data_IF_455424547371
#
_entry.id   IF_455424547371
#
_cell.length_a   1.000
_cell.length_b   1.000
_cell.length_c   1.000
_cell.angle_alpha   90.00
_cell.angle_beta   90.00
_cell.angle_gamma   90.00
#
_symmetry.space_group_name_H-M   'P 1'
#
loop_
_entity.id
_entity.type
_entity.pdbx_description
1 polymer ?
#
# COMPACT_ATOMS: atom_id res chain seq x y z
N UNK A 1 -12.57 -1.19 13.72
CA UNK A 1 -11.31 -0.20 13.43
C UNK A 1 -11.63 1.17 14.31
N UNK A 2 -10.41 1.68 14.59
CA UNK A 2 -10.57 2.99 15.30
C UNK A 2 -10.59 3.64 14.46
N UNK A 3 -10.52 5.51 14.54
CA UNK A 3 -10.89 6.48 13.88
C UNK A 3 -9.30 6.57 12.76
N UNK A 4 -8.52 6.03 13.30
CA UNK A 4 -7.34 6.36 12.25
C UNK A 4 -6.95 4.86 11.48
N UNK A 5 -7.75 3.97 11.60
CA UNK A 5 -7.46 2.77 10.81
C UNK A 5 -8.87 3.15 9.62
N UNK A 6 -9.99 3.97 9.89
CA UNK A 6 -11.12 3.69 9.42
C UNK A 6 -10.78 5.05 7.78
N UNK A 7 -9.64 6.55 8.79
CA UNK A 7 -9.27 7.36 7.82
C UNK A 7 -8.27 6.74 6.79
N UNK A 8 -7.51 5.68 6.91
CA UNK A 8 -6.75 5.04 5.95
C UNK A 8 -7.46 4.04 5.33
N UNK A 9 -8.37 3.48 5.46
CA UNK A 9 -9.46 2.58 4.60
C UNK A 9 -10.06 3.52 3.88
N UNK A 10 -9.95 4.96 4.23
CA UNK A 10 -11.01 5.73 3.07
C UNK A 10 -10.38 6.36 2.08
N UNK A 11 -9.04 6.18 2.44
CA UNK A 11 -8.17 6.93 1.43
C UNK A 11 -7.70 5.70 0.79
N UNK A 12 -6.93 4.55 1.14
CA UNK A 12 -7.08 3.39 0.68
C UNK A 12 -8.03 3.25 -1.03
N UNK A 13 -9.08 3.22 -0.22
CA UNK A 13 -10.13 2.95 -0.92
C UNK A 13 -10.41 3.74 -2.22
N UNK A 14 -10.47 4.95 -1.93
CA UNK A 14 -10.86 6.07 -3.06
C UNK A 14 -9.33 6.26 -3.76
N UNK A 15 -8.23 6.10 -3.05
CA UNK A 15 -7.20 6.14 -4.03
C UNK A 15 -6.94 5.05 -5.33
N UNK A 16 -7.14 3.85 -4.73
CA UNK A 16 -7.31 2.51 -5.53
C UNK A 16 -8.26 2.64 -6.75
N UNK A 17 -9.50 2.62 -6.32
CA UNK A 17 -10.83 2.81 -7.19
C UNK A 17 -11.07 4.37 -8.13
N UNK A 18 -10.00 5.64 -7.98
CA UNK A 18 -9.52 6.41 -8.79
C UNK A 18 -8.83 6.10 -9.71
N UNK A 19 -7.56 5.09 -9.29
CA UNK A 19 -6.57 5.10 -10.48
C UNK A 19 -7.36 3.80 -11.36
N UNK A 20 -7.76 2.71 -10.57
CA UNK A 20 -8.56 1.82 -11.46
C UNK A 20 -9.68 2.53 -12.09
N UNK A 21 -10.26 3.61 -12.07
CA UNK A 21 -11.53 4.20 -12.83
C UNK A 21 -10.23 4.63 -14.51
N UNK A 22 -8.87 5.39 -13.73
CA UNK A 22 -8.22 5.88 -14.66
C UNK A 22 -7.85 4.99 -15.79
N UNK A 23 -6.51 4.06 -15.15
CA UNK A 23 -6.29 2.99 -16.16
C UNK A 23 -7.38 2.30 -16.85
N UNK A 24 -8.99 2.15 -16.38
CA UNK A 24 -9.64 1.39 -17.69
C UNK A 24 -10.60 2.16 -17.77
N UNK A 25 -10.94 3.46 -17.85
CA UNK A 25 -12.40 4.22 -18.02
C UNK A 25 -12.55 3.98 -19.92
N UNK A 26 -11.42 4.06 -20.64
CA UNK A 26 -11.30 3.58 -22.19
C UNK A 26 -11.79 1.85 -22.44
N UNK A 27 -11.41 1.26 -21.62
CA UNK A 27 -11.60 -0.24 -21.90
C UNK A 27 -12.59 -1.22 -21.70
N UNK A 28 -13.95 -0.50 -22.36
CA UNK A 28 -15.63 -1.29 -21.98
C UNK A 28 -15.66 -2.33 -21.78
N UNK A 29 -14.52 -3.66 -22.78
CA UNK A 29 -14.50 -4.99 -23.05
C UNK A 29 -14.16 -5.72 -21.64
N UNK A 30 -13.88 -5.17 -20.59
CA UNK A 30 -13.53 -5.82 -19.33
C UNK A 30 -14.18 -5.14 -17.91
N UNK A 31 -15.69 -4.72 -18.66
CA UNK A 31 -16.23 -3.83 -17.37
C UNK A 31 -16.04 -4.76 -16.04
N UNK A 32 -16.52 -5.68 -16.31
CA UNK A 32 -16.80 -7.09 -15.17
C UNK A 32 -15.67 -7.60 -14.33
N UNK A 33 -14.46 -7.63 -14.84
CA UNK A 33 -13.18 -7.62 -14.21
C UNK A 33 -12.78 -6.28 -13.44
N UNK A 34 -13.01 -5.11 -13.87
CA UNK A 34 -13.25 -3.66 -13.58
C UNK A 34 -13.76 -3.87 -12.38
N UNK A 35 -15.41 -4.13 -12.42
CA UNK A 35 -16.62 -4.50 -11.21
C UNK A 35 -15.61 -5.00 -9.90
N UNK A 36 -15.24 -6.37 -10.42
CA UNK A 36 -14.82 -7.19 -9.79
C UNK A 36 -13.35 -6.98 -8.43
N UNK A 37 -12.82 -5.76 -9.44
CA UNK A 37 -11.47 -5.70 -8.58
C UNK A 37 -11.75 -3.92 -7.55
N UNK A 38 -12.99 -3.58 -8.17
CA UNK A 38 -13.84 -2.45 -7.02
C UNK A 38 -14.96 -3.09 -5.55
N UNK A 39 -15.07 -4.08 -5.61
CA UNK A 39 -15.69 -5.13 -4.72
C UNK A 39 -14.63 -5.43 -3.97
N UNK A 40 -13.39 -4.76 -4.06
CA UNK A 40 -12.33 -5.40 -2.87
C UNK A 40 -12.51 -4.25 -1.81
N UNK A 41 -13.20 -2.97 -2.62
CA UNK A 41 -12.69 -1.31 -1.36
C UNK A 41 -14.43 -1.13 -1.07
N UNK A 42 -14.92 -2.11 -1.32
CA UNK A 42 -16.58 -1.95 -0.91
C UNK A 42 -16.78 -1.96 0.17
N UNK A 43 -17.93 -1.27 0.86
CA UNK A 43 -18.38 -1.73 3.02
C UNK A 43 -18.83 -2.96 3.18
N UNK A 44 -19.25 -3.81 2.10
CA UNK A 44 -19.58 -4.71 2.35
C UNK A 44 -18.72 -6.36 2.59
N UNK A 45 -17.92 -5.99 1.43
CA UNK A 45 -16.60 -6.73 1.67
C UNK A 45 -15.64 -6.50 2.98
N UNK A 46 -15.36 -5.34 3.23
CA UNK A 46 -14.51 -5.25 4.27
C UNK A 46 -15.64 -5.52 5.60
N UNK A 47 -16.79 -5.55 5.73
CA UNK A 47 -17.73 -5.92 6.84
C UNK A 47 -17.55 -7.40 7.10
N UNK A 48 -17.74 -8.15 5.57
CA UNK A 48 -17.24 -9.33 5.73
C UNK A 48 -15.68 -10.24 5.99
N UNK A 49 -14.99 -9.37 5.62
CA UNK A 49 -13.35 -9.48 6.20
C UNK A 49 -13.10 -9.55 7.82
N UNK A 50 -13.92 -8.46 8.01
CA UNK A 50 -14.00 -8.16 9.11
C UNK A 50 -13.84 -8.73 10.32
N UNK A 51 -15.26 -10.08 10.05
CA UNK A 51 -15.80 -10.99 10.52
C UNK A 51 -14.70 -12.02 10.23
N UNK A 52 -14.15 -12.31 10.11
CA UNK A 52 -12.79 -13.48 9.97
C UNK A 52 -11.30 -13.12 9.99
N UNK A 53 -11.05 -11.80 10.00
CA UNK A 53 -9.30 -10.92 10.54
C UNK A 53 -9.62 -10.07 10.97
N UNK A 54 -8.70 -9.52 11.67
CA UNK A 54 -8.22 -8.44 12.39
C UNK A 54 -8.27 -7.42 11.40
N UNK A 55 -8.86 -5.50 11.67
CA UNK A 55 -8.63 -4.39 11.44
C UNK A 55 -7.16 -4.39 10.69
N UNK A 56 -6.42 -5.10 11.50
CA UNK A 56 -4.79 -4.74 10.90
C UNK A 56 -4.58 -6.01 9.93
N UNK A 57 -4.70 -6.93 9.47
CA UNK A 57 -4.86 -8.02 8.72
C UNK A 57 -5.32 -7.21 7.12
N UNK A 58 -6.98 -6.53 7.59
CA UNK A 58 -7.34 -6.33 6.28
C UNK A 58 -6.45 -5.33 5.97
N UNK A 59 -6.37 -4.42 6.69
CA UNK A 59 -5.82 -3.14 6.23
C UNK A 59 -4.68 -3.40 5.53
N UNK A 60 -3.24 -4.64 5.68
CA UNK A 60 -2.02 -4.93 5.38
C UNK A 60 -2.89 -5.05 3.75
N UNK A 61 -3.83 -6.03 3.49
CA UNK A 61 -4.30 -6.47 2.56
C UNK A 61 -4.70 -5.05 1.65
N UNK A 62 -5.17 -3.98 1.83
CA UNK A 62 -5.57 -2.93 1.11
C UNK A 62 -3.89 -2.30 0.79
N UNK A 63 -3.21 -2.24 1.65
CA UNK A 63 -1.93 -1.23 1.44
C UNK A 63 -0.92 -2.04 0.34
N UNK A 64 -1.35 -3.48 0.29
CA UNK A 64 -0.75 -4.61 -0.54
C UNK A 64 -1.09 -4.67 -2.12
N UNK A 65 -2.38 -3.86 -2.07
CA UNK A 65 -3.60 -3.79 -3.12
C UNK A 65 -3.31 -2.37 -3.78
N UNK A 66 -3.06 -1.27 -2.65
CA UNK A 66 -2.86 -0.12 -3.32
C UNK A 66 -1.02 -0.33 -3.76
N UNK A 67 -0.24 -0.50 -3.80
CA UNK A 67 1.26 -0.93 -4.00
C UNK A 67 0.67 -1.37 -5.59
N UNK A 68 0.25 -2.66 -5.55
CA UNK A 68 0.27 -3.29 -6.97
C UNK A 68 -0.42 -2.49 -8.04
N UNK A 69 -1.74 -1.62 -6.96
CA UNK A 69 -2.88 -1.04 -8.01
C UNK A 69 -1.44 0.55 -8.97
N UNK A 70 -1.01 0.67 -7.70
CA UNK A 70 0.34 2.06 -8.35
C UNK A 70 0.97 1.52 -9.13
N UNK A 71 1.79 0.01 -9.00
CA UNK A 71 2.80 -0.31 -9.85
C UNK A 71 1.98 -0.78 -11.48
N UNK A 72 0.78 -1.26 -11.19
CA UNK A 72 0.03 -1.40 -12.75
C UNK A 72 0.07 0.01 -13.69
N UNK A 73 -0.35 1.65 -12.67
CA UNK A 73 -0.43 2.34 -12.89
C UNK A 73 0.74 2.99 -14.09
N UNK A 74 1.96 3.12 -13.25
CA UNK A 74 3.03 3.61 -13.42
C UNK A 74 3.39 2.70 -14.94
N UNK A 75 3.20 1.69 -15.29
CA UNK A 75 3.14 1.13 -16.48
C UNK A 75 2.52 1.84 -17.42
N UNK A 76 1.31 2.39 -17.05
CA UNK A 76 0.69 3.06 -18.31
C UNK A 76 0.97 4.29 -19.19
N UNK A 77 0.44 4.70 -20.58
CA UNK A 77 1.04 5.09 -21.47
C UNK A 77 1.24 6.97 -20.77
N UNK A 78 2.20 7.74 -20.91
CA UNK A 78 2.73 8.71 -20.75
C UNK A 78 1.35 9.64 -20.76
N UNK A 79 0.62 10.08 -21.74
CA UNK A 79 -0.44 10.55 -21.70
C UNK A 79 -1.76 10.55 -20.21
N UNK A 80 -1.80 8.98 -20.49
CA UNK A 80 -2.67 8.33 -18.98
C UNK A 80 -1.94 8.92 -17.74
N UNK A 81 -1.06 8.50 -17.67
CA UNK A 81 -0.16 9.13 -16.39
C UNK A 81 -0.35 10.44 -16.08
N UNK A 82 0.19 11.41 -17.10
CA UNK A 82 -0.47 13.05 -16.92
C UNK A 82 -1.45 12.86 -15.98
N UNK A 83 -2.32 12.64 -17.23
CA UNK A 83 -4.46 12.62 -16.97
C UNK A 83 -4.83 12.18 -15.28
N UNK A 84 -3.59 10.48 -15.03
CA UNK A 84 -4.40 10.39 -13.83
C UNK A 84 -3.46 10.92 -12.78
N UNK A 85 -2.18 11.18 -12.51
CA UNK A 85 -1.34 12.37 -11.24
C UNK A 85 -2.24 13.58 -11.41
N UNK A 86 -2.73 14.37 -12.21
CA UNK A 86 -3.47 15.60 -12.56
C UNK A 86 -4.50 15.28 -11.51
N UNK A 87 -5.84 14.18 -11.72
CA UNK A 87 -6.82 13.73 -10.94
C UNK A 87 -6.62 13.93 -9.36
N UNK A 88 -5.52 12.37 -9.61
CA UNK A 88 -5.09 11.81 -8.02
C UNK A 88 -4.12 13.59 -7.09
N UNK A 89 -3.74 14.59 -7.54
CA UNK A 89 -3.23 15.58 -7.11
C UNK A 89 -4.41 16.60 -6.67
N UNK A 90 -5.55 16.58 -7.63
CA UNK A 90 -6.72 17.24 -7.57
C UNK A 90 -7.42 16.84 -6.11
N UNK A 91 -7.83 15.79 -5.92
CA UNK A 91 -8.28 15.08 -5.13
C UNK A 91 -7.93 14.79 -3.75
N UNK A 92 -6.16 14.26 -3.99
CA UNK A 92 -5.55 13.87 -2.73
C UNK A 92 -4.33 14.48 -2.75
N UNK A 93 -4.41 15.44 -3.27
CA UNK A 93 -2.31 16.44 -3.18
C UNK A 93 -1.44 15.90 -3.15
N UNK A 94 -1.72 14.70 -3.53
CA UNK A 94 -1.06 13.77 -4.37
C UNK A 94 -0.95 13.08 -5.34
N UNK A 95 0.86 12.62 -6.18
CA UNK A 95 0.32 11.84 -7.39
C UNK A 95 1.06 10.66 -7.28
N UNK A 96 0.86 9.79 -8.44
CA UNK A 96 1.81 8.73 -8.21
C UNK A 96 3.67 8.53 -7.86
N UNK A 97 4.15 9.70 -7.95
CA UNK A 97 5.32 9.90 -7.45
C UNK A 97 5.64 9.95 -6.88
N UNK A 98 4.93 10.65 -5.85
CA UNK A 98 5.12 11.05 -4.02
C UNK A 98 4.79 10.19 -3.46
N UNK A 99 3.88 8.84 -3.99
CA UNK A 99 3.26 7.91 -3.35
C UNK A 99 4.41 6.86 -3.27
N UNK A 100 5.60 6.84 -4.03
CA UNK A 100 6.67 5.87 -4.22
C UNK A 100 7.51 6.35 -3.39
N UNK A 101 7.61 8.21 -3.05
CA UNK A 101 8.38 8.87 -1.91
C UNK A 101 8.43 8.56 -0.62
N UNK A 102 7.12 8.43 0.12
CA UNK A 102 6.41 8.67 1.12
C UNK A 102 6.65 7.08 1.78
N UNK A 103 6.57 5.91 0.99
CA UNK A 103 6.63 4.60 1.69
C UNK A 103 8.48 4.62 1.68
N UNK A 104 9.63 5.32 1.09
CA UNK A 104 10.51 5.36 0.86
C UNK A 104 11.40 5.78 2.06
N UNK A 105 10.59 7.57 2.50
CA UNK A 105 11.27 8.04 3.46
C UNK A 105 10.56 7.58 4.91
N UNK A 106 10.11 6.86 4.80
CA UNK A 106 9.69 6.15 6.22
C UNK A 106 10.37 5.26 6.81
N UNK A 107 10.99 3.94 5.66
CA UNK A 107 11.77 3.14 6.03
C UNK A 107 13.02 3.85 6.02
N UNK A 108 13.63 4.88 5.35
CA UNK A 108 15.11 5.76 5.03
C UNK A 108 14.66 5.76 6.88
N UNK A 109 14.01 6.36 7.56
CA UNK A 109 14.10 7.02 8.56
C UNK A 109 14.24 5.88 9.75
N UNK A 110 13.81 5.12 9.74
CA UNK A 110 13.72 3.32 10.64
C UNK A 110 15.07 2.89 10.29
N UNK A 111 15.58 2.82 9.39
CA UNK A 111 16.92 2.48 9.07
C UNK A 111 18.17 3.67 9.25
N UNK A 112 17.91 4.67 9.19
CA UNK A 112 18.72 5.91 9.80
C UNK A 112 18.94 5.89 11.11
N UNK A 113 17.79 5.62 12.06
CA UNK A 113 17.32 5.95 13.47
C UNK A 113 18.03 4.15 13.88
N UNK A 114 18.20 3.26 13.24
CA UNK A 114 18.65 1.98 13.59
C UNK A 114 17.85 1.37 14.55
N UNK A 115 16.56 1.47 14.41
CA UNK A 115 16.05 0.98 15.53
C UNK A 115 14.22 0.94 15.28
N UNK A 116 13.16 0.12 15.18
CA UNK A 116 11.76 0.03 15.42
C UNK A 116 11.14 0.20 16.92
N UNK A 117 10.44 1.60 16.92
CA UNK A 117 9.50 1.72 17.71
C UNK A 117 8.59 1.34 18.25
N UNK A 118 7.57 0.72 17.50
CA UNK A 118 6.49 0.34 17.39
C UNK A 118 5.67 -0.69 16.33
N UNK A 119 4.69 -1.30 16.82
CA UNK A 119 3.96 -1.75 15.64
C UNK A 119 3.48 -1.56 14.42
N UNK A 120 3.47 -0.50 14.07
CA UNK A 120 2.94 0.40 13.16
C UNK A 120 4.42 0.15 12.21
N UNK A 121 5.42 1.10 12.82
CA UNK A 121 6.58 0.45 11.90
C UNK A 121 7.38 -0.95 11.51
N UNK A 122 7.38 -1.42 12.68
CA UNK A 122 7.16 -2.84 12.53
C UNK A 122 6.61 -3.32 11.10
N UNK A 123 5.42 -3.26 11.15
CA UNK A 123 4.35 -3.36 9.80
C UNK A 123 5.28 -3.08 8.64
N UNK A 124 5.72 -1.48 8.35
CA UNK A 124 6.39 -0.96 7.40
C UNK A 124 7.39 -1.37 7.22
N UNK A 125 8.37 -2.22 8.00
CA UNK A 125 9.53 -2.80 7.69
C UNK A 125 9.28 -4.08 7.47
N UNK A 126 8.52 -4.63 7.46
CA UNK A 126 7.85 -6.35 7.25
C UNK A 126 7.57 -6.31 5.52
N UNK A 127 6.64 -4.90 5.24
CA UNK A 127 5.96 -4.79 4.24
C UNK A 127 6.98 -4.77 3.22
N UNK A 128 7.89 -3.60 3.45
CA UNK A 128 9.23 -3.56 2.75
C UNK A 128 10.48 -4.73 1.91
N UNK A 129 10.30 -5.58 3.25
CA UNK A 129 10.99 -7.00 3.21
C UNK A 129 10.12 -7.60 1.96
N UNK A 130 9.11 -7.84 2.25
CA UNK A 130 7.92 -8.55 1.78
C UNK A 130 8.55 -8.16 0.30
N UNK A 131 8.44 -6.84 -0.59
CA UNK A 131 8.41 -6.31 -1.39
C UNK A 131 9.76 -6.68 -2.08
N UNK A 132 10.61 -6.29 -1.39
CA UNK A 132 12.55 -6.60 -1.68
C UNK A 132 12.34 -8.15 -2.02
N UNK A 133 12.07 -8.99 -1.59
CA UNK A 133 12.09 -10.13 -1.80
C UNK A 133 11.66 -10.97 -2.75
N UNK A 134 10.25 -10.10 -3.19
CA UNK A 134 9.82 -10.87 -4.44
C UNK A 134 11.02 -10.54 -5.92
N UNK A 135 11.50 -9.32 -5.93
CA UNK A 135 12.87 -9.00 -7.15
C UNK A 135 13.72 -9.39 -6.90
N UNK A 136 14.65 -9.75 -5.56
CA UNK A 136 15.78 -9.61 -5.15
C UNK A 136 15.71 -10.20 -3.38
N UNK A 137 15.65 -11.64 -3.58
CA UNK A 137 15.69 -11.89 -2.24
C UNK A 137 16.65 -11.73 -1.57
N UNK A 138 18.37 -11.65 -1.83
CA UNK A 138 19.04 -11.29 -1.72
C UNK A 138 19.78 -10.24 -1.51
N UNK A 139 19.03 -9.14 -1.88
CA UNK A 139 19.23 -7.58 -1.51
C UNK A 139 20.04 -7.38 -0.02
N UNK A 140 21.04 -6.87 -0.37
CA UNK A 140 22.25 -6.21 1.14
C UNK A 140 20.89 -5.75 1.93
N UNK A 141 19.69 -4.56 1.37
CA UNK A 141 18.63 -3.86 1.74
C UNK A 141 17.93 -5.12 2.98
N UNK A 142 17.46 -6.05 1.98
CA UNK A 142 16.42 -6.94 3.19
C UNK A 142 17.65 -7.30 4.62
N UNK A 143 18.99 -7.97 4.22
CA UNK A 143 19.70 -8.34 5.90
C UNK A 143 19.64 -6.62 6.73
N UNK A 144 19.29 -5.68 6.43
CA UNK A 144 19.08 -4.12 6.91
C UNK A 144 18.22 -4.36 7.47
N UNK A 145 17.33 -4.80 6.93
CA UNK A 145 15.26 -4.80 7.53
C UNK A 145 15.33 -6.05 8.27
N UNK A 146 15.44 -7.34 8.34
CA UNK A 146 15.33 -8.38 8.90
C UNK A 146 16.18 -8.31 10.25
N UNK A 147 17.32 -7.44 10.13
CA UNK A 147 18.05 -7.13 11.47
C UNK A 147 17.48 -6.06 12.32
N UNK A 148 16.44 -5.44 11.90
CA UNK A 148 15.87 -4.45 12.62
C UNK A 148 14.21 -4.98 13.14
N UNK A 149 14.10 -5.82 12.18
CA UNK A 149 12.93 -6.52 12.58
C UNK A 149 13.47 -7.76 13.82
N UNK A 150 14.43 -8.64 13.56
CA UNK A 150 14.80 -9.47 14.73
C UNK A 150 15.52 -8.74 16.29
N UNK A 151 16.01 -7.81 15.60
CA UNK A 151 15.88 -6.50 17.12
C UNK A 151 14.62 -6.38 18.07
N UNK A 152 13.78 -5.73 17.00
CA UNK A 152 12.36 -5.66 18.03
C UNK A 152 11.69 -6.82 18.18
N UNK A 153 11.70 -7.84 17.79
CA UNK A 153 11.16 -9.24 18.65
C UNK A 153 12.39 -9.34 19.41
N UNK A 154 13.67 -9.28 19.41
CA UNK A 154 13.71 -9.63 20.69
C UNK A 154 13.23 -8.51 22.01
N UNK A 155 13.59 -6.95 21.98
CA UNK A 155 12.87 -6.54 22.85
C UNK A 155 11.64 -6.99 23.39
N UNK A 156 10.68 -7.17 22.59
CA UNK A 156 9.69 -7.47 22.80
C UNK A 156 8.93 -8.53 23.67
N UNK A 157 9.74 -9.61 23.91
CA UNK A 157 9.40 -10.98 24.46
C UNK A 157 9.95 -10.63 26.14
N UNK A 158 10.65 -9.67 26.25
CA UNK A 158 10.56 -9.77 28.03
C UNK A 158 9.26 -9.11 28.68
#
# INVERSE_FOLDING_TARGET
MNAHQEAEFLFLRKWCVAVIDAIYSHNTTHTELINLRKQAFEEETKAKYLEQATPGTYLKGLRQAYNEINAIALNAPDQLLKELNNTLFTEFGKDLSTCSSDMSSGVEQIINRGKIINDEEFGLIEQKVSDISQIDANSSKIQTLNKLLATYYLLNRE
#
